data_IF_875062077152
#
_entry.id   IF_875062077152
#
_cell.length_a   1.000
_cell.length_b   1.000
_cell.length_c   1.000
_cell.angle_alpha   90.00
_cell.angle_beta   90.00
_cell.angle_gamma   90.00
#
_symmetry.space_group_name_H-M   'P 1'
#
loop_
_entity.id
_entity.type
_entity.pdbx_description
1 polymer ?
#
# COMPACT_ATOMS: atom_id res chain seq x y z
N UNK A 1 18.61 14.88 21.86
CA UNK A 1 18.86 14.34 20.42
C UNK A 1 17.71 13.41 19.67
N UNK A 2 16.95 14.05 19.31
CA UNK A 2 15.49 13.07 18.54
C UNK A 2 16.00 12.17 17.95
N UNK A 3 15.32 11.01 17.93
CA UNK A 3 15.33 9.70 17.01
C UNK A 3 14.59 9.63 16.41
N UNK A 4 13.80 9.53 14.95
CA UNK A 4 13.24 9.84 14.17
C UNK A 4 13.05 8.46 13.68
N UNK A 5 12.68 7.21 14.76
CA UNK A 5 13.08 5.52 14.37
C UNK A 5 12.05 5.46 12.33
N UNK A 6 11.50 6.19 12.07
CA UNK A 6 10.94 5.52 10.90
C UNK A 6 10.99 7.11 9.62
N UNK A 7 11.92 6.91 9.07
CA UNK A 7 11.83 8.15 7.49
C UNK A 7 11.20 7.35 6.40
N UNK A 8 11.74 5.91 6.33
CA UNK A 8 11.44 5.42 5.14
C UNK A 8 10.16 4.13 5.25
N UNK A 9 9.02 4.88 4.92
CA UNK A 9 7.60 3.92 5.30
C UNK A 9 7.20 3.40 3.97
N UNK A 10 6.37 2.27 3.73
CA UNK A 10 5.91 1.78 3.11
C UNK A 10 4.53 1.57 3.31
N UNK A 11 3.61 1.36 2.57
CA UNK A 11 2.32 1.32 2.55
C UNK A 11 1.70 0.48 1.46
N UNK A 12 1.05 -0.46 1.90
CA UNK A 12 0.15 -1.53 1.14
C UNK A 12 -1.26 -0.60 0.08
N UNK A 13 -0.96 -0.88 -0.88
CA UNK A 13 -2.46 0.16 -1.70
C UNK A 13 -2.88 -0.58 -1.85
N UNK A 14 -4.38 -0.64 -1.86
CA UNK A 14 -5.58 -1.46 -2.62
C UNK A 14 -6.60 -0.53 -2.54
N UNK A 15 -6.87 0.66 -2.76
CA UNK A 15 -7.86 1.27 -2.64
C UNK A 15 -8.89 1.34 -1.75
N UNK A 16 -8.51 0.77 -0.73
CA UNK A 16 -9.87 0.15 0.18
C UNK A 16 -9.40 1.77 1.67
N UNK A 17 -10.40 1.73 2.35
CA UNK A 17 -10.52 2.56 3.23
C UNK A 17 -9.55 2.38 4.21
N UNK A 18 -8.84 0.89 4.46
CA UNK A 18 -8.01 0.36 5.24
C UNK A 18 -6.65 1.11 4.47
N UNK A 19 -6.51 0.85 3.32
CA UNK A 19 -5.46 1.48 3.00
C UNK A 19 -5.30 3.18 3.13
N UNK A 20 -6.59 3.80 3.08
CA UNK A 20 -6.54 5.32 3.11
C UNK A 20 -5.87 5.74 4.74
N UNK A 21 -6.41 4.91 5.48
CA UNK A 21 -6.41 5.12 6.90
C UNK A 21 -4.54 4.42 7.05
N UNK A 22 -4.23 3.62 6.42
CA UNK A 22 -2.62 3.66 6.16
C UNK A 22 -1.80 4.84 5.86
N UNK A 23 -2.07 5.08 5.03
CA UNK A 23 -1.37 6.19 4.46
C UNK A 23 -1.16 7.47 5.36
N UNK A 24 -2.63 7.60 5.69
CA UNK A 24 -2.85 8.85 6.81
C UNK A 24 -1.86 8.54 7.69
N UNK A 25 -1.45 7.24 8.63
CA UNK A 25 -0.67 6.90 9.72
C UNK A 25 0.80 7.03 8.98
N UNK A 26 0.89 6.74 8.17
CA UNK A 26 2.22 6.55 7.55
C UNK A 26 2.73 8.06 7.34
N UNK A 27 1.91 9.10 6.64
CA UNK A 27 2.04 10.35 6.90
C UNK A 27 2.82 11.26 8.01
N UNK A 28 2.33 10.32 8.95
CA UNK A 28 2.14 11.33 10.39
C UNK A 28 3.49 10.72 10.96
N UNK A 29 3.79 9.13 10.79
CA UNK A 29 4.84 8.60 11.36
C UNK A 29 6.53 8.90 10.57
N UNK A 30 6.16 9.76 8.93
CA UNK A 30 7.36 9.30 8.54
C UNK A 30 7.62 11.35 8.51
N UNK A 31 7.32 11.98 9.70
CA UNK A 31 7.04 13.38 9.37
C UNK A 31 8.90 13.74 9.44
N UNK A 32 9.03 15.12 9.05
CA UNK A 32 10.01 15.87 8.80
C UNK A 32 10.58 16.02 7.40
N UNK A 33 11.72 16.63 7.21
CA UNK A 33 11.62 17.36 5.50
C UNK A 33 12.69 15.55 4.87
N UNK A 34 13.35 14.62 5.59
CA UNK A 34 13.81 13.29 4.79
C UNK A 34 12.74 12.40 5.25
N UNK A 35 11.59 12.63 5.75
CA UNK A 35 10.09 11.62 5.31
C UNK A 35 10.12 10.77 4.16
N UNK A 36 9.89 9.66 3.80
CA UNK A 36 9.33 9.94 2.87
C UNK A 36 8.04 8.26 2.98
N UNK A 37 7.48 8.21 2.16
CA UNK A 37 6.34 6.99 2.16
C UNK A 37 5.82 6.93 1.11
N UNK A 38 5.97 5.99 0.54
CA UNK A 38 5.95 4.96 -0.70
C UNK A 38 4.38 4.29 -0.61
N UNK A 39 3.76 4.62 -1.55
CA UNK A 39 2.38 3.50 -1.23
C UNK A 39 2.16 2.71 -2.64
N UNK A 40 2.44 1.12 -2.28
CA UNK A 40 2.45 0.65 -3.81
C UNK A 40 1.15 -0.74 -3.71
N UNK A 41 0.97 0.27 -4.96
CA UNK A 41 -0.55 -1.02 -5.78
C UNK A 41 0.26 -1.73 -6.20
N UNK A 42 -0.27 -2.97 -5.96
CA UNK A 42 0.10 -4.23 -6.72
C UNK A 42 -1.34 -5.10 -7.75
N UNK A 43 -1.18 -4.74 -8.99
CA UNK A 43 -1.39 -5.13 -9.76
C UNK A 43 -1.73 -6.64 -10.18
N UNK A 44 -2.95 -7.43 -10.02
CA UNK A 44 -2.50 -8.66 -10.38
C UNK A 44 -2.73 -8.89 -12.20
N UNK A 45 -1.93 -9.40 -12.42
CA UNK A 45 -1.93 -10.07 -14.09
C UNK A 45 -3.23 -10.32 -14.44
N UNK A 46 -3.34 -10.16 -15.40
CA UNK A 46 -5.14 -10.84 -15.99
C UNK A 46 -4.60 -12.64 -16.30
N UNK A 47 -5.38 -12.99 -15.70
CA UNK A 47 -5.36 -14.69 -16.36
C UNK A 47 -5.39 -14.26 -17.95
N UNK A 48 -4.89 -15.67 -18.97
CA UNK A 48 -4.09 -15.94 -20.00
C UNK A 48 -5.54 -16.82 -20.06
N UNK A 49 -6.12 -16.46 -21.74
CA UNK A 49 -7.22 -17.24 -21.78
C UNK A 49 -8.27 -16.42 -21.91
N UNK A 50 -8.56 -15.26 -20.42
CA UNK A 50 -9.43 -14.32 -20.97
C UNK A 50 -9.60 -13.19 -21.74
N UNK A 51 -10.18 -13.38 -22.63
CA UNK A 51 -10.01 -12.30 -23.86
C UNK A 51 -8.16 -11.92 -24.50
N UNK A 52 -8.31 -11.28 -25.45
CA UNK A 52 -7.44 -10.84 -25.85
C UNK A 52 -6.17 -10.38 -25.09
N UNK A 53 -4.94 -10.06 -25.50
CA UNK A 53 -3.69 -8.97 -24.99
C UNK A 53 -4.49 -7.60 -24.94
N UNK A 54 -5.08 -7.44 -26.47
CA UNK A 54 -5.16 -5.98 -25.77
C UNK A 54 -6.28 -5.72 -24.97
N UNK A 55 -7.02 -6.57 -24.37
CA UNK A 55 -8.12 -6.41 -23.52
C UNK A 55 -7.65 -6.47 -22.33
N UNK A 56 -6.63 -7.48 -22.04
CA UNK A 56 -5.79 -7.56 -21.07
C UNK A 56 -5.38 -6.40 -20.20
N UNK A 57 -4.74 -5.89 -21.69
CA UNK A 57 -3.52 -4.58 -20.92
C UNK A 57 -4.40 -3.85 -20.70
N UNK A 58 -5.91 -3.46 -21.53
CA UNK A 58 -7.11 -2.30 -20.99
C UNK A 58 -7.19 -2.66 -19.73
N UNK A 59 -7.48 -3.73 -19.46
CA UNK A 59 -7.74 -4.03 -17.78
C UNK A 59 -7.05 -3.64 -16.43
N UNK A 60 -5.61 -4.26 -17.16
CA UNK A 60 -4.53 -3.60 -16.27
C UNK A 60 -4.15 -1.85 -16.30
N UNK A 61 -4.39 -1.00 -17.16
CA UNK A 61 -4.60 -0.09 -17.40
C UNK A 61 -5.91 0.81 -16.97
N UNK A 62 -7.01 0.35 -16.35
CA UNK A 62 -7.99 0.49 -15.39
C UNK A 62 -7.74 0.25 -13.92
N UNK A 63 -7.30 -0.95 -13.80
CA UNK A 63 -7.07 -0.99 -12.47
C UNK A 63 -5.56 -0.22 -11.98
N UNK A 64 -4.93 0.31 -12.90
CA UNK A 64 -3.73 1.43 -12.41
C UNK A 64 -4.39 2.80 -11.95
N UNK A 65 -5.59 2.73 -13.30
CA UNK A 65 -6.19 4.51 -12.95
C UNK A 65 -7.23 4.68 -11.67
N UNK A 66 -7.62 3.47 -11.34
CA UNK A 66 -8.25 3.38 -10.39
C UNK A 66 -7.47 3.07 -9.04
N UNK A 67 -6.47 3.14 -8.90
CA UNK A 67 -5.13 3.03 -7.86
C UNK A 67 -4.69 4.90 -8.17
N UNK A 68 -4.97 5.02 -9.37
CA UNK A 68 -3.88 6.41 -9.12
C UNK A 68 -5.00 7.31 -8.44
N UNK A 69 -6.03 6.91 -9.28
CA UNK A 69 -7.55 8.27 -8.83
C UNK A 69 -7.56 8.16 -7.21
N UNK A 70 -7.85 6.69 -6.20
CA UNK A 70 -8.54 7.15 -4.84
C UNK A 70 -6.62 7.23 -4.34
N UNK A 71 -5.95 7.15 -4.66
CA UNK A 71 -4.59 7.51 -4.09
C UNK A 71 -4.74 8.97 -4.30
N UNK A 72 -5.05 9.60 -5.20
CA UNK A 72 -4.69 11.09 -5.27
C UNK A 72 -5.96 12.04 -4.15
N UNK A 73 -7.11 11.03 -4.40
CA UNK A 73 -8.51 11.56 -3.04
C UNK A 73 -7.52 11.28 -1.82
N UNK A 74 -6.71 10.20 -1.60
CA UNK A 74 -6.64 10.11 -0.01
C UNK A 74 -5.27 10.92 0.21
N UNK A 75 -4.56 11.21 -1.12
CA UNK A 75 -3.24 12.30 -0.69
C UNK A 75 -4.01 13.75 -0.25
N UNK A 76 -4.91 14.01 -1.24
CA UNK A 76 -5.48 15.32 -1.09
C UNK A 76 -5.60 15.53 0.59
N UNK A 77 -6.49 14.70 1.08
CA UNK A 77 -6.87 15.15 2.72
C UNK A 77 -5.71 15.28 3.87
N UNK A 78 -4.31 15.20 2.89
CA UNK A 78 -2.99 15.46 4.13
C UNK A 78 -2.51 16.78 3.82
N UNK A 79 -2.54 16.84 5.21
CA UNK A 79 -1.28 18.74 5.02
C UNK A 79 -0.62 19.11 4.00
N UNK A 80 -0.41 20.02 3.29
CA UNK A 80 0.31 20.18 2.07
C UNK A 80 1.84 19.74 2.24
N UNK A 81 2.41 19.93 3.27
CA UNK A 81 4.11 19.29 3.78
C UNK A 81 4.03 17.56 3.20
N UNK A 82 3.38 16.94 4.02
CA UNK A 82 2.96 15.64 3.85
C UNK A 82 2.33 15.14 2.80
N UNK A 83 1.77 16.34 1.97
CA UNK A 83 1.80 15.20 0.62
C UNK A 83 2.77 15.45 -0.60
N UNK A 84 3.61 16.36 -0.66
CA UNK A 84 5.03 16.27 -1.04
C UNK A 84 5.68 15.50 -0.53
N UNK A 85 5.82 14.60 0.04
CA UNK A 85 6.51 13.35 0.79
C UNK A 85 5.96 11.60 0.44
N UNK A 86 4.25 11.56 0.05
CA UNK A 86 4.05 10.45 -0.17
C UNK A 86 3.84 10.24 -1.83
N UNK A 87 4.23 8.95 -2.46
CA UNK A 87 4.00 8.66 -3.81
C UNK A 87 3.36 7.67 -3.80
N UNK A 88 3.01 6.96 -5.16
CA UNK A 88 2.53 6.23 -5.28
C UNK A 88 3.25 5.05 -6.37
N UNK A 89 3.75 4.24 -6.17
CA UNK A 89 4.47 3.09 -6.96
C UNK A 89 3.70 1.41 -7.13
N UNK A 90 4.04 0.99 -8.18
CA UNK A 90 3.09 -0.22 -9.05
C UNK A 90 3.95 -1.64 -8.86
N UNK A 91 4.02 -2.43 -8.65
CA UNK A 91 4.33 -3.37 -9.15
C UNK A 91 3.29 -4.34 -9.65
N UNK A 92 3.56 -5.56 -10.89
CA UNK A 92 2.42 -6.83 -10.87
C UNK A 92 2.82 -7.74 -10.07
N UNK A 93 2.23 -8.84 -9.69
CA UNK A 93 2.41 -9.86 -8.94
C UNK A 93 1.26 -10.67 -8.78
N UNK A 94 0.88 -11.92 -9.07
CA UNK A 94 -0.26 -12.69 -8.54
C UNK A 94 -0.26 -12.76 -7.04
N UNK A 95 0.82 -12.30 -6.55
CA UNK A 95 0.95 -12.02 -4.66
C UNK A 95 0.89 -11.31 -4.27
N UNK A 96 0.27 -10.37 -3.92
CA UNK A 96 0.59 -8.87 -3.08
C UNK A 96 1.33 -8.78 -1.56
N UNK A 97 1.25 -9.85 -1.32
CA UNK A 97 1.70 -9.99 0.19
C UNK A 97 3.40 -10.29 -0.29
N UNK A 98 3.36 -11.22 -0.88
CA UNK A 98 5.35 -11.47 -1.52
C UNK A 98 5.89 -9.73 -2.53
N UNK A 99 4.74 -9.24 -3.28
CA UNK A 99 5.55 -8.27 -3.86
C UNK A 99 5.62 -7.07 -3.07
N UNK A 100 4.67 -7.16 -1.81
CA UNK A 100 5.03 -6.15 -0.59
C UNK A 100 6.47 -6.23 -0.21
N UNK A 101 6.42 -7.44 0.35
CA UNK A 101 8.03 -7.92 1.30
C UNK A 101 8.97 -7.89 0.64
N UNK A 102 8.72 -8.33 -1.00
CA UNK A 102 10.06 -8.19 -1.79
C UNK A 102 10.33 -6.82 -2.20
N UNK A 103 9.66 -6.23 -2.48
CA UNK A 103 9.81 -4.51 -2.54
C UNK A 103 10.36 -3.84 -1.02
N UNK A 104 9.95 -4.80 -0.25
CA UNK A 104 10.59 -3.85 1.00
C UNK A 104 11.77 -3.98 0.88
N UNK A 105 12.26 -5.45 1.05
CA UNK A 105 13.19 -5.60 1.13
C UNK A 105 14.48 -5.46 -0.34
N UNK A 106 13.69 -4.48 -0.88
CA UNK A 106 14.44 -4.14 -2.24
C UNK A 106 14.83 -2.59 -2.54
N UNK A 107 13.99 -2.06 -1.36
CA UNK A 107 14.08 -0.75 -1.15
C UNK A 107 14.60 0.11 -0.11
N UNK A 108 14.71 -0.99 0.72
CA UNK A 108 15.39 -0.43 2.36
C UNK A 108 14.39 0.19 2.82
N UNK A 109 13.25 -0.08 3.14
CA UNK A 109 12.04 0.79 4.36
C UNK A 109 12.53 0.40 4.95
N UNK A 110 11.60 1.15 6.83
CA UNK A 110 12.32 0.61 7.74
C UNK A 110 10.82 0.54 8.38
N UNK A 111 9.49 0.51 7.90
CA UNK A 111 8.87 0.27 8.58
C UNK A 111 7.80 0.01 7.29
N UNK A 112 6.61 -1.15 7.57
CA UNK A 112 5.44 -1.07 6.84
C UNK A 112 4.44 -1.17 7.41
N UNK A 113 3.44 -0.49 6.27
CA UNK A 113 2.15 0.18 7.81
C UNK A 113 0.62 -0.40 6.56
N UNK A 114 -0.14 -0.80 6.90
CA UNK A 114 -1.47 -1.88 5.94
C UNK A 114 -2.67 -1.51 7.06
N UNK A 115 -3.60 -1.55 6.17
CA UNK A 115 -4.91 -2.19 6.48
C UNK A 115 -4.85 -3.32 7.54
N UNK A 116 -5.75 -3.35 7.85
CA UNK A 116 -5.98 -5.54 8.75
C UNK A 116 -6.70 -5.68 7.50
N UNK A 117 -7.57 -5.32 6.85
CA UNK A 117 -8.82 -5.94 6.07
C UNK A 117 -8.02 -5.11 4.56
N UNK A 118 -8.37 -6.01 3.64
CA UNK A 118 -8.13 -5.53 2.09
C UNK A 118 -9.99 -5.10 1.29
N UNK A 119 -9.11 -4.76 0.79
CA UNK A 119 -10.61 -4.39 -0.69
C UNK A 119 -11.62 -5.31 -0.80
N UNK A 120 -11.02 -6.74 -0.26
CA UNK A 120 -12.42 -7.58 -0.48
C UNK A 120 -12.90 -7.85 0.79
N UNK A 121 -12.71 -7.03 1.46
CA UNK A 121 -13.12 -7.16 3.38
C UNK A 121 -14.21 -8.01 3.71
N UNK A 122 -13.92 -8.84 4.49
CA UNK A 122 -15.39 -9.06 5.62
C UNK A 122 -15.13 -7.96 6.83
N UNK A 123 -16.41 -8.60 7.06
CA UNK A 123 -16.71 -8.01 7.97
C UNK A 123 -16.41 -8.46 9.40
N UNK A 124 -15.34 -8.83 9.58
CA UNK A 124 -15.18 -9.62 10.82
C UNK A 124 -13.68 -9.60 11.07
N UNK A 125 -13.24 -9.71 12.38
CA UNK A 125 -12.21 -9.20 12.90
C UNK A 125 -10.76 -9.56 12.87
N UNK A 126 -10.82 -10.35 11.72
CA UNK A 126 -9.46 -11.29 11.70
C UNK A 126 -8.92 -10.34 10.60
N UNK A 127 -7.37 -10.51 10.44
CA UNK A 127 -7.00 -9.96 9.58
C UNK A 127 -7.34 -10.64 7.88
N UNK A 128 -6.57 -9.17 7.25
CA UNK A 128 -7.00 -10.04 6.00
C UNK A 128 -5.78 -10.82 5.35
N UNK A 129 -6.26 -11.02 4.49
CA UNK A 129 -5.08 -12.67 4.01
C UNK A 129 -3.67 -11.91 3.47
N UNK A 130 -3.49 -10.70 3.12
CA UNK A 130 -2.16 -10.13 3.00
C UNK A 130 -1.47 -9.48 3.79
N UNK A 131 -1.88 -9.01 5.20
CA UNK A 131 -1.73 -8.17 6.68
C UNK A 131 -1.27 -9.81 7.13
N UNK A 132 -2.08 -10.78 7.29
CA UNK A 132 -1.18 -12.00 7.78
C UNK A 132 -0.20 -12.29 7.30
N UNK A 133 -0.27 -12.40 5.91
CA UNK A 133 1.31 -13.40 5.04
C UNK A 133 2.24 -12.14 5.29
N UNK A 134 1.78 -11.06 4.91
CA UNK A 134 2.99 -10.02 5.17
C UNK A 134 3.58 -10.06 6.70
N UNK A 135 2.82 -10.27 8.20
CA UNK A 135 3.12 -9.91 9.23
C UNK A 135 4.10 -11.18 9.61
N UNK A 136 3.55 -12.61 8.69
CA UNK A 136 4.53 -13.35 9.40
C UNK A 136 6.14 -13.88 8.34
N UNK A 137 6.08 -12.91 7.28
CA UNK A 137 7.04 -13.34 6.25
C UNK A 137 7.92 -11.53 6.00
N UNK A 138 7.70 -10.74 6.50
CA UNK A 138 8.49 -9.38 6.40
C UNK A 138 9.10 -9.68 7.86
N UNK A 139 10.60 -8.92 7.51
CA UNK A 139 11.45 -8.68 8.60
C UNK A 139 11.49 -7.26 8.86
N UNK A 140 10.45 -6.55 8.89
CA UNK A 140 10.22 -5.08 8.91
C UNK A 140 9.16 -4.77 9.76
N UNK A 141 9.27 -4.02 10.70
CA UNK A 141 8.63 -3.61 11.59
C UNK A 141 6.94 -3.56 11.50
N UNK A 142 6.10 -3.67 11.60
CA UNK A 142 4.35 -3.55 10.69
C UNK A 142 3.92 -3.08 11.71
N UNK A 143 3.06 -1.70 10.95
CA UNK A 143 1.85 -1.80 11.81
C UNK A 143 0.86 -1.73 10.67
N UNK A 144 -0.44 -2.30 11.66
CA UNK A 144 -1.81 -2.48 11.06
C UNK A 144 -2.53 -2.00 11.65
N UNK A 145 -3.58 -1.05 10.99
CA UNK A 145 -4.81 0.03 11.04
C UNK A 145 -5.76 -0.60 10.96
N UNK A 146 -6.81 -0.60 12.48
CA UNK A 146 -8.50 -1.35 12.52
C UNK A 146 -8.76 -0.89 11.38
N UNK A 147 -9.91 -1.55 10.95
CA UNK A 147 -10.73 -1.31 9.59
C UNK A 147 -11.81 -0.52 10.82
N UNK A 148 -11.93 0.49 9.85
CA UNK A 148 -13.49 1.61 10.48
C UNK A 148 -14.47 0.86 9.86
N UNK A 149 -15.49 0.36 10.50
CA UNK A 149 -16.90 0.11 9.71
C UNK A 149 -17.89 1.30 9.34
#
# INVERSE_FOLDING_TARGET
MSARPFRRVLVGWDSSPGAAAALLAAAGIADGEMGRVVALAVLRPVPRGEGGQEERAAEMARHRRQAEESFGRARDTLPGAARARVTLEFAESPDAARALCEYADAHVFELLVLGRHGNGGVLHPRLGHVAETVAKKSGLPLLLLGGQS
#
